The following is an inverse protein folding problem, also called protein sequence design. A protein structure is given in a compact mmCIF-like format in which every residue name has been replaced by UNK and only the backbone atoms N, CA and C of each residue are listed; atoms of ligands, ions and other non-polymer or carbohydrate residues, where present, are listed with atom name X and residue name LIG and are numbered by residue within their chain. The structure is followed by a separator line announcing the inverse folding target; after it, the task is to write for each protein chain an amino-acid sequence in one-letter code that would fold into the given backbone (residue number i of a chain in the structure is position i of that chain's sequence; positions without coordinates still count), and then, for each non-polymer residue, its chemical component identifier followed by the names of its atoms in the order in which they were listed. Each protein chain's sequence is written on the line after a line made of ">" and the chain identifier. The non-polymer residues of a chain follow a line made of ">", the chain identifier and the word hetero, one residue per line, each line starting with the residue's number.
data_IF_101118349238
#
_entry.id   IF_101118349238
#
_cell.length_a   1.000
_cell.length_b   1.000
_cell.length_c   1.000
_cell.angle_alpha   90.00
_cell.angle_beta   90.00
_cell.angle_gamma   90.00
#
_symmetry.space_group_name_H-M   'P 1'
#
loop_
_entity.id
_entity.type
_entity.pdbx_description
1 polymer ?
#
# COMPACT_ATOMS: atom_id res chain seq x y z
N UNK A 1 2.96 1.80 -0.24
CA UNK A 1 4.50 1.70 0.74
C UNK A 1 4.19 3.50 1.12
N UNK A 2 4.03 4.22 0.83
CA UNK A 2 4.00 5.80 1.59
C UNK A 2 2.60 5.72 2.74
N UNK A 3 1.81 5.29 2.24
CA UNK A 3 0.56 4.85 3.20
C UNK A 3 0.90 4.20 4.54
N UNK A 4 1.48 3.09 4.59
CA UNK A 4 1.69 2.32 5.24
C UNK A 4 2.78 3.13 6.30
N UNK A 5 3.64 4.21 5.83
CA UNK A 5 4.81 4.98 6.24
C UNK A 5 3.86 6.22 7.15
N UNK A 6 2.27 6.24 6.57
CA UNK A 6 2.09 6.93 7.19
C UNK A 6 0.94 6.95 8.13
N UNK A 7 0.77 5.61 7.95
CA UNK A 7 0.17 4.78 8.89
C UNK A 7 1.73 4.14 10.53
N UNK A 8 2.54 4.43 10.12
CA UNK A 8 3.58 4.00 11.15
C UNK A 8 3.63 5.51 12.44
N UNK A 9 3.74 5.31 13.41
CA UNK A 9 3.99 5.96 14.79
C UNK A 9 5.05 7.04 14.57
N UNK A 10 4.73 8.13 14.75
CA UNK A 10 6.37 9.23 14.98
C UNK A 10 7.59 9.01 15.64
N UNK A 11 7.14 8.21 16.50
CA UNK A 11 8.47 7.86 17.06
C UNK A 11 9.44 7.13 16.30
N UNK A 12 9.33 6.23 15.04
CA UNK A 12 9.24 5.80 14.54
C UNK A 12 10.21 6.04 13.28
N UNK A 13 11.51 6.65 12.82
CA UNK A 13 12.31 6.85 11.97
C UNK A 13 11.95 5.76 10.49
N UNK A 14 10.86 6.33 9.07
CA UNK A 14 10.77 6.03 8.32
C UNK A 14 11.35 6.36 7.53
N UNK A 15 12.22 5.22 6.41
CA UNK A 15 13.36 5.20 5.31
C UNK A 15 11.98 4.50 3.93
N UNK A 16 12.41 5.01 2.54
CA UNK A 16 11.84 3.69 1.87
C UNK A 16 12.42 3.92 0.67
N UNK A 17 12.73 3.17 -0.06
CA UNK A 17 12.99 2.85 -1.43
C UNK A 17 12.07 2.01 -1.92
N UNK A 18 12.47 2.43 -3.16
CA UNK A 18 11.24 2.24 -4.39
C UNK A 18 12.29 1.92 -5.49
N UNK A 19 12.32 0.78 -5.68
CA UNK A 19 13.68 -0.16 -6.64
C UNK A 19 13.59 0.35 -8.33
N UNK A 20 12.79 1.08 -8.40
CA UNK A 20 12.16 1.83 -10.20
C UNK A 20 13.01 3.11 -9.91
N UNK A 21 13.60 3.97 -8.85
CA UNK A 21 14.18 5.00 -8.54
C UNK A 21 15.55 4.77 -8.08
N UNK A 22 15.63 4.27 -7.01
CA UNK A 22 16.87 4.02 -6.06
C UNK A 22 17.57 2.20 -5.94
N UNK A 23 18.39 2.12 -5.95
CA UNK A 23 19.09 0.81 -5.67
C UNK A 23 18.77 0.43 -4.10
N UNK A 24 18.37 -0.68 -3.62
CA UNK A 24 18.24 -1.17 -2.07
C UNK A 24 19.71 -1.21 -1.28
N UNK A 25 19.88 -0.77 -0.04
CA UNK A 25 20.61 -0.41 0.19
C UNK A 25 20.82 -1.53 1.74
N UNK A 26 21.46 -2.48 1.74
CA UNK A 26 21.66 -2.96 2.58
C UNK A 26 22.36 -2.98 4.03
N UNK A 27 23.45 -1.72 3.40
CA UNK A 27 24.22 -1.09 4.60
C UNK A 27 23.67 0.04 5.32
N UNK A 28 22.17 0.44 5.58
CA UNK A 28 21.47 1.50 5.95
C UNK A 28 20.78 0.45 7.31
N UNK A 29 21.30 0.60 8.61
CA UNK A 29 20.70 0.13 9.75
C UNK A 29 19.13 0.55 9.86
N UNK A 30 18.47 -0.64 10.47
CA UNK A 30 16.83 -0.83 9.95
C UNK A 30 16.74 -2.02 11.32
N UNK A 31 16.12 -1.98 12.11
CA UNK A 31 15.17 -2.48 13.08
C UNK A 31 14.16 -3.55 12.67
N UNK A 32 13.46 -3.14 11.06
CA UNK A 32 12.19 -4.06 10.64
C UNK A 32 12.43 -3.43 9.26
N UNK A 33 12.20 -4.16 8.06
CA UNK A 33 12.20 -4.14 6.83
C UNK A 33 10.71 -4.43 6.47
N UNK A 34 9.95 -3.91 5.51
CA UNK A 34 8.33 -3.89 5.57
C UNK A 34 8.67 -3.54 3.67
N UNK A 35 7.81 -4.87 3.46
CA UNK A 35 7.90 -4.79 1.85
C UNK A 35 6.35 -5.46 1.26
N UNK A 36 6.52 -4.56 0.00
CA UNK A 36 5.07 -5.36 -0.88
C UNK A 36 5.64 -5.86 -2.05
N UNK A 37 4.74 -6.75 -2.33
CA UNK A 37 5.39 -7.35 -3.95
C UNK A 37 4.16 -8.19 -4.07
N UNK A 38 4.19 -7.91 -5.61
CA UNK A 38 3.41 -8.49 -6.53
C UNK A 38 3.91 -9.74 -7.23
N UNK A 39 3.01 -10.47 -8.22
CA UNK A 39 3.50 -11.85 -7.88
C UNK A 39 4.58 -11.77 -9.31
N UNK A 40 4.58 -10.87 -10.25
CA UNK A 40 5.76 -10.28 -11.12
C UNK A 40 6.89 -10.75 -10.55
N UNK A 41 7.28 -9.68 -9.52
CA UNK A 41 8.36 -9.19 -8.42
C UNK A 41 8.52 -9.91 -7.58
N UNK A 42 8.06 -11.26 -7.18
CA UNK A 42 7.95 -11.90 -5.98
C UNK A 42 9.53 -12.91 -5.73
N UNK A 43 9.99 -12.96 -6.45
CA UNK A 43 11.39 -14.08 -6.43
C UNK A 43 12.49 -13.00 -6.19
N UNK A 44 12.07 -11.82 -6.92
CA UNK A 44 13.34 -10.75 -6.81
C UNK A 44 13.12 -10.23 -5.00
N UNK A 45 11.69 -9.82 -4.69
CA UNK A 45 11.85 -9.28 -3.34
C UNK A 45 12.19 -10.46 -2.43
N UNK A 46 11.98 -12.13 -2.76
CA UNK A 46 12.60 -13.11 -1.68
C UNK A 46 13.98 -13.03 -1.63
N UNK A 47 14.55 -12.37 -2.54
CA UNK A 47 15.91 -12.55 -2.99
C UNK A 47 16.55 -11.12 -2.09
N UNK A 48 15.77 -10.03 -2.39
CA UNK A 48 15.78 -9.18 -1.07
C UNK A 48 16.02 -9.15 0.35
N UNK A 49 14.68 -9.73 0.58
CA UNK A 49 14.26 -10.08 1.83
C UNK A 49 15.44 -11.28 2.91
N UNK A 50 15.95 -12.49 1.65
CA UNK A 50 16.77 -13.34 2.45
C UNK A 50 17.95 -12.64 2.38
N UNK A 51 18.63 -11.41 1.89
CA UNK A 51 20.00 -10.89 2.16
C UNK A 51 19.76 -9.76 3.49
N UNK A 52 18.46 -9.09 3.94
CA UNK A 52 18.42 -8.48 4.97
C UNK A 52 17.78 -9.21 6.26
N UNK A 53 18.03 -10.62 6.23
CA UNK A 53 17.37 -12.00 7.18
C UNK A 53 19.02 -12.38 7.51
N UNK A 54 19.84 -12.68 6.00
CA UNK A 54 21.26 -13.27 6.95
C UNK A 54 21.81 -11.88 7.34
N UNK A 55 21.57 -10.72 7.65
CA UNK A 55 21.94 -9.60 7.92
C UNK A 55 21.36 -9.33 9.80
N UNK A 56 20.58 -10.23 10.18
CA UNK A 56 19.83 -10.44 11.35
C UNK A 56 18.68 -9.13 11.17
N UNK A 57 18.27 -8.70 10.20
CA UNK A 57 17.08 -7.73 10.17
C UNK A 57 15.65 -8.53 9.43
N UNK A 58 14.97 -8.12 10.54
CA UNK A 58 13.24 -9.01 10.71
C UNK A 58 12.80 -8.91 9.67
N UNK A 59 12.10 -9.68 8.58
CA UNK A 59 11.44 -8.86 7.22
C UNK A 59 9.73 -9.00 7.44
N UNK A 60 9.26 -8.29 7.02
CA UNK A 60 7.84 -8.59 6.85
C UNK A 60 7.54 -8.37 5.44
N UNK A 61 6.88 -9.08 4.66
CA UNK A 61 6.23 -9.37 2.86
C UNK A 61 4.33 -9.09 3.60
N UNK A 62 4.05 -8.29 2.35
CA UNK A 62 2.47 -7.99 2.14
C UNK A 62 2.68 -7.77 1.13
N UNK A 63 1.15 -7.32 0.65
CA UNK A 63 0.67 -7.07 -0.81
C UNK A 63 -0.16 -8.20 -1.51
N UNK A 64 -0.15 -7.61 -2.75
CA UNK A 64 -1.32 -8.69 -3.82
C UNK A 64 -0.89 -10.28 -3.55
N UNK A 65 0.84 -10.07 -3.89
CA UNK A 65 1.41 -11.63 -3.84
C UNK A 65 1.28 -12.41 -2.44
N UNK A 66 1.83 -11.72 -1.81
CA UNK A 66 1.52 -12.37 -0.18
C UNK A 66 0.60 -12.47 0.21
N UNK A 67 -0.89 -12.39 -0.01
CA UNK A 67 -2.30 -12.22 0.11
C UNK A 67 -2.74 -13.06 -0.46
N UNK A 68 -2.08 -13.31 -1.56
CA UNK A 68 -2.59 -14.53 -2.18
C UNK A 68 -1.92 -15.89 -2.52
N UNK A 69 -0.78 -15.99 -2.04
CA UNK A 69 0.42 -16.96 -1.48
C UNK A 69 0.80 -17.14 -0.56
N UNK A 70 -0.39 -16.52 0.81
CA UNK A 70 0.71 -16.42 2.19
C UNK A 70 1.50 -17.71 2.50
N UNK A 71 1.34 -18.71 1.81
CA UNK A 71 2.55 -20.06 3.04
C UNK A 71 3.53 -20.14 2.01
N UNK A 72 3.48 -19.41 0.51
CA UNK A 72 4.71 -19.63 0.00
C UNK A 72 5.84 -18.07 0.44
N UNK A 73 4.95 -16.70 0.57
CA UNK A 73 5.57 -15.62 1.09
C UNK A 73 6.03 -15.68 2.21
N UNK A 74 5.59 -16.77 3.35
CA UNK A 74 5.94 -16.93 4.38
C UNK A 74 7.38 -17.72 4.90
N UNK A 75 7.95 -18.50 3.33
CA UNK A 75 8.78 -19.06 3.88
C UNK A 75 10.48 -17.89 3.69
N UNK A 76 10.00 -17.09 2.81
CA UNK A 76 10.99 -16.33 2.62
C UNK A 76 11.34 -14.89 3.55
N UNK A 77 10.03 -14.88 4.50
CA UNK A 77 9.72 -13.85 5.56
C UNK A 77 9.59 -14.24 7.04
N UNK A 78 10.10 -12.88 7.71
CA UNK A 78 9.61 -13.69 9.12
C UNK A 78 8.13 -13.26 9.59
N UNK A 79 7.58 -12.41 8.92
CA UNK A 79 5.91 -12.37 9.07
C UNK A 79 5.23 -11.84 7.65
N UNK A 80 4.11 -12.51 7.34
CA UNK A 80 3.77 -11.98 6.47
C UNK A 80 2.47 -11.63 6.77
N UNK A 81 1.76 -10.35 6.21
CA UNK A 81 0.54 -9.62 6.30
C UNK A 81 -0.46 -9.78 4.89
N UNK A 82 -1.49 -10.71 5.17
CA UNK A 82 -2.69 -10.68 4.47
C UNK A 82 -3.69 -9.79 4.17
N UNK A 83 -4.02 -9.52 3.34
CA UNK A 83 -5.21 -8.45 2.88
C UNK A 83 -4.25 -6.85 3.64
N UNK A 84 -5.53 -6.13 3.99
CA UNK A 84 -5.14 -4.62 3.92
C UNK A 84 -4.52 -4.36 5.41
N UNK A 85 -3.53 -3.89 5.24
CA UNK A 85 -2.23 -4.05 6.50
C UNK A 85 -2.91 -2.59 7.60
N UNK A 86 -4.03 -1.88 7.22
CA UNK A 86 -4.13 -0.72 8.14
C UNK A 86 -4.63 -1.18 9.49
N UNK A 87 -5.14 -2.22 9.89
CA UNK A 87 -5.71 -2.59 10.74
C UNK A 87 -4.88 -3.53 11.36
N UNK A 88 -3.96 -4.16 10.98
CA UNK A 88 -2.85 -5.24 11.40
C UNK A 88 -1.27 -4.44 11.71
N UNK A 89 -1.06 -2.96 10.74
CA UNK A 89 0.02 -2.58 10.56
C UNK A 89 0.53 -2.33 12.68
N UNK A 90 -0.34 -1.51 12.93
CA UNK A 90 0.11 -1.49 14.30
C UNK A 90 1.08 -2.48 15.41
N UNK A 91 -0.12 -3.83 15.14
CA UNK A 91 0.57 -4.95 15.65
C UNK A 91 2.02 -5.67 15.25
N UNK A 92 1.89 -5.31 14.16
CA UNK A 92 2.91 -5.71 13.59
C UNK A 92 4.36 -4.52 14.20
N UNK A 93 4.00 -3.86 14.32
CA UNK A 93 5.26 -2.63 14.89
C UNK A 93 5.35 -3.00 16.01
N UNK A 94 4.44 -3.26 16.86
CA UNK A 94 4.47 -3.79 18.73
C UNK A 94 5.33 -5.00 18.98
N UNK A 95 4.57 -5.89 17.98
CA UNK A 95 5.38 -7.42 18.41
C UNK A 95 6.74 -7.35 17.28
N UNK A 96 6.97 -6.65 16.31
CA UNK A 96 8.66 -6.29 16.01
C UNK A 96 9.86 -5.99 17.20
N UNK A 97 8.87 -4.61 17.66
CA UNK A 97 9.49 -4.43 19.03
C UNK A 97 9.62 -5.18 20.05
N UNK A 98 9.04 -5.89 20.41
CA UNK A 98 9.26 -7.41 21.38
C UNK A 98 9.75 -8.05 21.01
N UNK A 99 9.98 -8.44 19.17
CA UNK A 99 10.98 -9.78 18.97
C UNK A 99 10.17 -10.59 19.20
N UNK A 100 9.07 -10.60 19.08
CA UNK A 100 8.00 -11.55 18.50
C UNK A 100 6.74 -11.60 17.27
N UNK A 101 7.26 -11.14 16.27
CA UNK A 101 6.92 -11.30 15.43
C UNK A 101 5.76 -12.42 14.78
N UNK A 102 4.68 -12.59 15.08
CA UNK A 102 3.32 -14.13 14.51
C UNK A 102 4.06 -13.93 12.96
N UNK A 103 4.07 -14.86 12.57
CA UNK A 103 3.93 -15.55 11.21
C UNK A 103 3.34 -15.10 10.16
N UNK A 104 1.73 -14.92 10.54
CA UNK A 104 0.76 -14.46 9.51
C UNK A 104 0.38 -13.57 9.94
N UNK A 105 -0.29 -12.33 9.98
CA UNK A 105 -0.95 -11.23 10.44
C UNK A 105 -2.28 -11.09 9.34
N UNK A 106 -3.26 -11.32 9.86
CA UNK A 106 -4.57 -11.10 8.95
C UNK A 106 -5.56 -10.44 9.87
N UNK A 107 -6.30 -9.02 8.94
CA UNK A 107 -6.83 -8.15 9.35
C UNK A 107 -8.41 -9.13 9.39
N UNK A 108 -9.24 -9.12 10.64
CA UNK A 108 -10.94 -9.81 10.37
C UNK A 108 -11.39 -9.15 10.03
N UNK A 109 -11.34 -8.09 9.47
CA UNK A 109 -12.28 -6.93 9.51
C UNK A 109 -11.52 -6.09 7.95
N UNK A 110 -12.52 -5.49 7.25
CA UNK A 110 -11.70 -4.61 5.73
C UNK A 110 -11.54 -3.23 6.76
N UNK A 111 -10.56 -2.30 6.40
CA UNK A 111 -10.21 -1.24 6.82
C UNK A 111 -11.17 -0.20 6.36
N UNK A 112 -11.38 0.43 7.13
CA UNK A 112 -12.35 2.29 6.78
C UNK A 112 -11.53 2.95 6.02
N UNK A 113 -12.34 3.26 4.74
CA UNK A 113 -11.16 3.95 3.92
C UNK A 113 -11.60 6.06 4.40
N UNK A 114 -12.63 6.01 5.35
CA UNK A 114 -12.37 7.28 6.23
C UNK A 114 -11.41 7.52 6.81
N UNK A 115 -10.93 8.52 6.87
CA UNK A 115 -10.09 9.21 7.80
C UNK A 115 -8.56 8.11 7.99
N UNK A 116 -8.23 7.89 6.57
CA UNK A 116 -6.80 7.61 5.92
C UNK A 116 -6.27 8.70 5.87
N UNK A 117 -5.40 8.36 6.60
CA UNK A 117 -4.09 9.64 7.06
C UNK A 117 -3.00 9.30 5.13
N UNK A 118 -3.25 11.39 5.09
CA UNK A 118 -2.19 11.53 3.08
C UNK A 118 -0.93 10.51 3.62
N UNK A 119 -0.50 10.05 2.14
CA UNK A 119 0.67 8.92 2.11
C UNK A 119 1.79 10.00 2.51
N UNK A 120 3.07 9.42 2.96
CA UNK A 120 4.20 10.22 3.41
C UNK A 120 4.68 10.57 2.22
N UNK A 121 4.16 11.44 1.48
CA UNK A 121 4.84 12.20 -0.01
C UNK A 121 6.45 12.79 0.26
N UNK A 122 6.87 13.03 1.35
CA UNK A 122 7.63 13.47 1.81
C UNK A 122 9.75 12.30 1.57
N UNK A 123 8.63 11.04 1.78
CA UNK A 123 9.57 9.95 1.39
C UNK A 123 9.67 9.44 -0.02
N UNK A 124 8.51 9.85 -1.14
CA UNK A 124 9.19 10.08 -2.36
C UNK A 124 9.64 11.16 -2.77
N UNK A 125 10.83 11.07 -3.56
CA UNK A 125 11.13 11.87 -4.14
C UNK A 125 10.61 12.30 -5.40
N UNK A 126 9.52 13.08 -5.19
CA UNK A 126 8.63 13.58 -6.61
C UNK A 126 9.26 14.36 -7.66
N UNK A 127 10.64 14.77 -7.71
CA UNK A 127 10.98 14.91 -9.36
C UNK A 127 11.17 13.51 -9.93
N UNK A 128 11.38 12.54 -9.30
CA UNK A 128 11.97 11.59 -10.32
C UNK A 128 10.24 10.17 -10.68
N UNK A 129 9.13 10.90 -10.28
CA UNK A 129 8.29 9.97 -10.17
C UNK A 129 6.92 10.69 -11.07
N UNK A 130 7.57 12.37 -11.17
CA UNK A 130 6.77 13.05 -12.36
C UNK A 130 4.86 12.96 -12.01
N UNK A 131 4.31 12.03 -10.94
CA UNK A 131 3.37 11.70 -10.83
C UNK A 131 2.91 11.33 -9.69
N UNK A 132 1.83 11.60 -8.79
CA UNK A 132 1.26 11.07 -7.59
C UNK A 132 0.60 9.86 -7.63
N UNK A 133 0.39 8.74 -7.14
CA UNK A 133 -0.60 8.16 -7.03
C UNK A 133 -1.63 7.93 -5.46
N UNK A 134 -2.56 7.61 -5.92
CA UNK A 134 -3.54 8.00 -5.37
C UNK A 134 -4.74 6.87 -4.98
N UNK A 135 -5.55 6.31 -4.46
CA UNK A 135 -7.14 5.61 -4.34
C UNK A 135 -8.26 6.41 -3.86
N UNK A 136 -9.49 6.57 -4.58
CA UNK A 136 -10.53 6.69 -4.22
C UNK A 136 -11.61 5.80 -3.67
N UNK A 137 -11.43 4.25 -4.08
CA UNK A 137 -12.20 3.35 -3.87
C UNK A 137 -11.13 1.77 -3.87
N UNK A 138 -11.52 0.86 -2.88
CA UNK A 138 -11.16 0.02 -3.28
C UNK A 138 -12.54 -0.93 -3.13
N UNK A 139 -11.94 -1.89 -4.12
CA UNK A 139 -12.58 -3.16 -4.40
C UNK A 139 -13.70 -2.52 -5.92
N UNK A 140 -14.32 -3.98 -6.37
CA UNK A 140 -15.34 -3.64 -7.64
C UNK A 140 -16.39 -4.16 -7.54
N UNK A 141 -17.85 -4.33 -7.52
CA UNK A 141 -18.86 -5.16 -8.04
C UNK A 141 -18.87 -6.00 -8.44
N UNK A 142 -17.95 -6.29 -9.42
CA UNK A 142 -17.63 -6.97 -10.81
C UNK A 142 -17.20 -8.57 -10.16
N UNK A 143 -17.43 -9.31 -10.78
CA UNK A 143 -17.05 -11.32 -10.41
C UNK A 143 -15.94 -11.80 -11.64
N UNK A 144 -15.72 -11.29 -12.18
CA UNK A 144 -15.12 -11.51 -13.66
C UNK A 144 -13.39 -12.63 -13.45
N UNK A 145 -13.84 -13.87 -14.03
CA UNK A 145 -13.26 -14.81 -13.15
C UNK A 145 -11.81 -14.67 -13.64
N UNK A 146 -10.85 -14.17 -14.28
CA UNK A 146 -9.78 -14.16 -14.32
C UNK A 146 -8.73 -12.42 -13.51
N UNK A 147 -9.96 -12.12 -12.54
CA UNK A 147 -9.55 -10.91 -12.20
C UNK A 147 -9.41 -10.97 -10.67
N UNK A 148 -8.26 -10.76 -9.82
CA UNK A 148 -7.86 -11.28 -8.09
C UNK A 148 -8.75 -10.21 -7.18
N UNK A 149 -9.63 -8.74 -7.70
CA UNK A 149 -9.66 -8.56 -7.27
C UNK A 149 -10.97 -9.00 -5.94
N UNK A 150 -11.53 -9.92 -6.23
CA UNK A 150 -12.41 -10.57 -5.35
C UNK A 150 -11.83 -11.21 -4.26
N UNK A 151 -10.57 -11.63 -4.67
CA UNK A 151 -9.49 -12.46 -3.49
C UNK A 151 -9.12 -11.46 -2.90
N UNK A 152 -8.50 -10.60 -3.25
CA UNK A 152 -8.03 -9.27 -2.26
C UNK A 152 -9.20 -8.28 -1.25
N UNK A 153 -10.26 -8.24 -1.85
CA UNK A 153 -10.87 -7.23 -1.34
C UNK A 153 -12.46 -8.08 -1.31
N UNK A 154 -12.72 -9.18 -1.33
CA UNK A 154 -13.88 -9.84 -1.36
C UNK A 154 -14.62 -9.95 -2.72
N UNK A 155 -15.55 -10.41 -2.48
CA UNK A 155 -16.18 -10.49 -4.11
C UNK A 155 -17.42 -9.22 -4.08
N UNK A 156 -17.54 -8.78 -4.78
CA UNK A 156 -18.56 -7.57 -5.06
C UNK A 156 -18.57 -6.51 -3.96
N UNK A 157 -17.68 -6.28 -3.75
CA UNK A 157 -17.35 -5.27 -2.63
C UNK A 157 -16.95 -3.90 -3.00
N UNK A 158 -17.07 -3.31 -3.00
CA UNK A 158 -16.70 -1.79 -3.07
C UNK A 158 -16.55 -0.74 -2.06
N UNK A 159 -15.88 0.05 -1.89
CA UNK A 159 -15.66 1.05 -0.59
C UNK A 159 -14.87 2.15 -1.42
N UNK A 160 -15.56 3.19 -0.46
CA UNK A 160 -15.38 4.51 -1.11
C UNK A 160 -14.70 5.53 0.11
N UNK A 161 -13.79 6.38 -0.21
CA UNK A 161 -13.03 7.76 -0.15
C UNK A 161 -14.35 8.41 0.26
N UNK A 162 -14.33 9.22 1.76
CA UNK A 162 -14.84 10.81 1.73
C UNK A 162 -14.34 11.59 0.28
N UNK A 163 -14.94 11.80 -0.19
CA UNK A 163 -14.64 12.81 -1.78
C UNK A 163 -13.53 13.85 -1.35
N UNK A 164 -13.95 14.81 0.08
CA UNK A 164 -13.18 15.92 0.66
C UNK A 164 -12.00 15.37 0.92
N UNK A 165 -11.87 14.33 1.50
CA UNK A 165 -10.63 13.68 1.99
C UNK A 165 -9.55 13.35 0.69
N UNK A 166 -10.60 12.69 -0.32
CA UNK A 166 -9.39 12.84 -1.96
C UNK A 166 -9.02 13.80 -2.18
N UNK A 167 -9.74 14.90 -2.05
CA UNK A 167 -9.45 16.08 -2.88
C UNK A 167 -8.57 16.87 -2.05
N UNK A 168 -8.56 16.55 -0.52
CA UNK A 168 -7.12 17.26 0.34
C UNK A 168 -5.96 16.69 -0.08
N UNK A 169 -6.11 15.22 -0.52
CA UNK A 169 -4.47 14.58 -0.19
C UNK A 169 -4.37 14.91 -1.74
N UNK A 170 -5.09 15.15 -2.91
CA UNK A 170 -4.32 15.55 -4.29
C UNK A 170 -4.18 16.81 -4.34
N UNK A 171 -4.88 17.88 -3.50
CA UNK A 171 -4.23 19.42 -3.42
C UNK A 171 -3.08 19.26 -2.44
N UNK A 172 -2.91 18.48 -1.74
CA UNK A 172 -1.49 18.06 -1.16
C UNK A 172 -0.42 17.91 -1.70
N UNK A 173 -0.79 16.72 -2.92
CA UNK A 173 0.32 15.92 -3.76
C UNK A 173 1.09 17.47 -4.42
N UNK A 174 2.71 16.60 -4.22
CA UNK A 174 3.68 17.61 -4.39
C UNK A 174 3.42 17.23 -6.24
N UNK A 175 2.95 16.56 -6.97
CA UNK A 175 3.08 16.53 -8.46
C UNK A 175 1.93 17.65 -9.63
N UNK A 176 1.83 17.75 -10.21
CA UNK A 176 0.75 17.96 -11.44
C UNK A 176 -0.07 17.16 -11.72
N UNK A 177 0.68 15.58 -12.28
CA UNK A 177 0.19 14.64 -12.57
C UNK A 177 -0.43 13.62 -11.54
N UNK A 178 -1.75 13.38 -11.72
CA UNK A 178 -2.41 12.38 -10.19
C UNK A 178 -2.53 10.54 -11.55
N UNK A 179 -2.31 9.62 -10.73
CA UNK A 179 -2.88 8.61 -10.98
C UNK A 179 -4.11 7.60 -10.00
N UNK A 180 -5.24 7.77 -10.35
CA UNK A 180 -6.18 7.13 -9.67
C UNK A 180 -5.43 5.51 -9.64
N UNK A 181 -5.26 5.03 -9.14
CA UNK A 181 -4.86 3.31 -8.38
C UNK A 181 -6.13 2.58 -8.15
N UNK A 182 -7.28 3.01 -8.44
CA UNK A 182 -8.58 2.35 -8.37
C UNK A 182 -8.75 0.99 -9.19
N UNK A 183 -9.29 0.25 -8.51
CA UNK A 183 -10.02 -1.34 -9.30
C UNK A 183 -10.90 -0.56 -10.30
N UNK A 184 -11.97 0.01 -10.15
CA UNK A 184 -13.03 0.52 -11.26
C UNK A 184 -13.68 1.89 -10.34
N UNK A 185 -13.02 2.48 -10.77
CA UNK A 185 -13.66 3.79 -9.89
C UNK A 185 -15.43 4.82 -10.73
N UNK A 186 -15.24 3.82 -11.45
CA UNK A 186 -16.43 4.23 -12.69
C UNK A 186 -17.44 3.12 -12.10
N UNK A 187 -17.10 2.49 -11.70
CA UNK A 187 -18.48 1.26 -11.26
C UNK A 187 -19.44 2.39 -10.22
N UNK A 188 -19.48 3.53 -9.61
CA UNK A 188 -20.32 4.36 -9.17
C UNK A 188 -20.46 5.68 -9.59
N UNK A 189 -21.33 5.47 -10.90
CA UNK A 189 -21.37 6.81 -11.92
C UNK A 189 -21.30 8.22 -10.79
N UNK A 190 -22.46 7.80 -9.63
CA UNK A 190 -22.80 9.08 -8.83
C UNK A 190 -21.52 9.96 -7.94
N UNK A 191 -20.68 8.45 -7.43
CA UNK A 191 -19.57 8.79 -6.79
C UNK A 191 -18.15 9.77 -7.82
N UNK A 192 -18.16 9.11 -8.99
CA UNK A 192 -16.88 9.45 -9.52
C UNK A 192 -17.41 10.69 -10.32
N UNK A 193 -18.73 11.29 -10.59
CA UNK A 193 -18.98 12.32 -10.92
C UNK A 193 -19.10 13.22 -9.72
N UNK A 194 -19.34 12.98 -8.64
CA UNK A 194 -18.85 14.02 -7.60
C UNK A 194 -17.36 14.52 -6.89
N UNK A 195 -16.73 13.56 -7.14
CA UNK A 195 -15.30 13.24 -6.63
C UNK A 195 -14.62 14.34 -8.36
N UNK A 196 -14.72 13.89 -9.52
CA UNK A 196 -14.25 15.02 -10.38
C UNK A 196 -14.56 16.42 -11.15
N UNK A 197 -15.84 16.31 -10.85
CA UNK A 197 -16.26 17.79 -10.25
C UNK A 197 -15.74 18.69 -8.63
N UNK A 198 -15.09 17.84 -7.96
CA UNK A 198 -14.80 18.33 -6.91
C UNK A 198 -13.05 18.30 -7.08
N UNK A 199 -12.95 17.81 -8.10
CA UNK A 199 -11.38 17.63 -8.32
C UNK A 199 -11.14 19.28 -9.59
N UNK A 200 -11.93 19.81 -10.11
CA UNK A 200 -11.89 20.72 -11.04
C UNK A 200 -11.28 21.52 -10.70
N UNK A 201 -11.51 22.44 -9.42
CA UNK A 201 -11.00 23.72 -9.24
C UNK A 201 -9.10 23.56 -9.12
N UNK A 202 -8.75 22.11 -9.14
CA UNK A 202 -7.41 21.95 -8.95
C UNK A 202 -6.54 21.89 -9.80
N UNK A 203 -7.43 21.91 -11.26
CA UNK A 203 -6.14 21.92 -12.11
C UNK A 203 -4.79 21.02 -12.54
N UNK A 204 -5.18 19.97 -11.60
CA UNK A 204 -4.49 18.78 -11.92
C UNK A 204 -4.85 17.90 -12.91
N UNK A 205 -3.53 17.49 -13.78
CA UNK A 205 -3.88 16.20 -14.77
C UNK A 205 -4.20 14.98 -13.51
N UNK A 206 -4.88 13.86 -14.38
CA UNK A 206 -5.18 12.85 -13.95
C UNK A 206 -6.12 11.62 -14.60
N UNK A 207 -5.36 10.24 -14.58
CA UNK A 207 -5.87 9.37 -15.50
C UNK A 207 -6.47 7.96 -14.15
N UNK A 208 -7.09 7.16 -14.57
CA UNK A 208 -7.97 6.38 -13.39
C UNK A 208 -8.37 4.94 -14.66
N UNK A 209 -8.66 3.80 -14.27
CA UNK A 209 -9.32 2.89 -14.88
C UNK A 209 -10.42 2.41 -13.97
#
# INVERSE_FOLDING_TARGET
>A
MPLIAALTPREHSVSHTDEIVDAVRFDVPADLVAMTTATPSAFHAYSVAREFRRRGVPVVIGGVHATALPEEAARHADAVVVGEAEDTWPRVLDDAGCGKLERVYTSTRRATLAGMPAPRWDLIKGRRYGKSVTIATRGCPHRCDYCSIPLLYGPGTMRYRPVDEVVREIAASPTRAVVFWDDNIGANARYAKELFVALTPLKKWWTSQ
#
